data_IF_219190758795
#
_entry.id   IF_219190758795
#
_cell.length_a   1.000
_cell.length_b   1.000
_cell.length_c   1.000
_cell.angle_alpha   90.00
_cell.angle_beta   90.00
_cell.angle_gamma   90.00
#
_symmetry.space_group_name_H-M   'P 1'
#
loop_
_entity.id
_entity.type
_entity.pdbx_description
1 polymer ?
#
# COMPACT_ATOMS: atom_id res chain seq x y z
N UNK A 1 18.05 -11.47 15.89
CA UNK A 1 16.74 -12.15 15.23
C UNK A 1 15.81 -11.26 15.05
N UNK A 2 15.12 -10.75 14.07
CA UNK A 2 13.52 -10.62 14.06
C UNK A 2 13.09 -11.37 14.69
N UNK A 3 12.00 -11.37 15.20
CA UNK A 3 10.96 -12.04 16.02
C UNK A 3 9.36 -11.88 15.35
N UNK A 4 8.59 -12.48 14.62
CA UNK A 4 7.47 -12.49 13.46
C UNK A 4 6.57 -13.23 14.62
N UNK A 5 5.11 -13.20 14.50
CA UNK A 5 4.68 -13.66 15.08
C UNK A 5 3.15 -14.25 13.72
N UNK A 6 2.71 -15.22 13.54
CA UNK A 6 1.86 -15.69 12.95
C UNK A 6 0.68 -15.79 13.65
N UNK A 7 -0.46 -15.40 13.34
CA UNK A 7 -1.58 -15.03 14.35
C UNK A 7 -2.79 -15.56 13.88
N UNK A 8 -3.53 -16.34 14.58
CA UNK A 8 -4.82 -16.83 14.26
C UNK A 8 -6.21 -15.76 14.79
N UNK A 9 -7.19 -15.07 13.80
CA UNK A 9 -7.69 -14.30 14.39
C UNK A 9 -9.07 -14.92 14.64
N UNK A 10 -9.18 -16.10 14.35
CA UNK A 10 -10.60 -16.75 14.44
C UNK A 10 -10.22 -17.01 16.49
N UNK A 11 -9.00 -17.78 16.58
CA UNK A 11 -9.30 -18.53 17.83
C UNK A 11 -8.39 -17.43 18.85
N UNK A 12 -7.86 -16.63 18.13
CA UNK A 12 -6.91 -15.46 18.71
C UNK A 12 -5.90 -16.29 19.65
N UNK A 13 -4.98 -16.96 18.80
CA UNK A 13 -3.61 -17.78 18.83
C UNK A 13 -2.16 -16.76 17.84
N UNK A 14 -1.43 -16.49 18.69
CA UNK A 14 -0.17 -16.16 18.26
C UNK A 14 1.16 -17.31 18.51
N UNK A 15 1.78 -17.49 17.17
CA UNK A 15 2.63 -18.53 17.42
C UNK A 15 3.99 -17.91 17.10
N UNK A 16 5.23 -17.28 17.97
CA UNK A 16 5.96 -16.86 17.55
C UNK A 16 7.22 -17.72 16.59
N UNK A 17 7.59 -17.02 15.73
CA UNK A 17 8.16 -17.70 14.40
C UNK A 17 9.97 -16.89 13.97
N UNK A 18 10.61 -17.61 13.94
CA UNK A 18 12.01 -16.78 13.31
C UNK A 18 11.77 -16.00 11.83
N UNK A 19 11.15 -17.00 11.06
CA UNK A 19 10.82 -17.30 9.68
C UNK A 19 9.55 -16.26 9.34
N UNK A 20 9.87 -15.42 8.37
CA UNK A 20 8.79 -14.64 7.80
C UNK A 20 8.44 -15.37 6.16
N UNK A 21 7.11 -16.53 6.96
CA UNK A 21 6.34 -17.12 5.95
C UNK A 21 5.03 -16.32 5.90
N UNK A 22 5.31 -15.62 4.31
CA UNK A 22 4.36 -15.51 3.68
C UNK A 22 3.06 -16.53 3.20
N UNK A 23 3.41 -18.05 3.48
CA UNK A 23 2.81 -18.93 3.06
C UNK A 23 1.77 -19.14 4.18
N UNK A 24 -0.13 -18.75 3.83
CA UNK A 24 -1.03 -19.32 5.00
C UNK A 24 -0.99 -20.51 5.52
N UNK A 25 -0.21 -20.27 6.78
CA UNK A 25 0.04 -21.48 7.67
C UNK A 25 -1.54 -21.57 8.27
N UNK A 26 -2.05 -22.82 7.95
CA UNK A 26 -2.96 -23.50 8.84
C UNK A 26 -2.99 -23.18 10.28
N UNK A 27 -3.91 -22.76 11.18
CA UNK A 27 -3.82 -22.87 12.73
C UNK A 27 -4.12 -24.36 13.22
N UNK A 28 -2.90 -24.41 14.35
CA UNK A 28 -3.16 -25.91 15.19
C UNK A 28 -4.67 -26.20 15.34
N UNK A 29 -4.89 -24.77 16.05
CA UNK A 29 -6.50 -24.95 17.21
C UNK A 29 -7.19 -25.01 16.57
N UNK A 30 -7.62 -24.70 15.19
CA UNK A 30 -8.90 -24.76 14.67
C UNK A 30 -8.95 -24.77 13.04
N UNK A 31 -7.57 -24.57 12.17
CA UNK A 31 -7.65 -25.15 10.61
C UNK A 31 -7.46 -23.51 10.15
N UNK A 32 -7.90 -22.36 10.78
CA UNK A 32 -7.76 -21.51 10.02
C UNK A 32 -7.00 -20.84 9.37
N UNK A 33 -6.81 -20.00 8.46
CA UNK A 33 -5.44 -19.18 7.92
C UNK A 33 -4.79 -18.44 9.19
N UNK A 34 -3.59 -18.64 9.47
CA UNK A 34 -2.78 -17.28 9.94
C UNK A 34 -2.09 -16.51 9.57
N UNK A 35 -1.93 -15.40 9.94
CA UNK A 35 -1.48 -14.24 9.24
C UNK A 35 -0.12 -13.47 9.70
N UNK A 36 1.05 -13.57 9.04
CA UNK A 36 2.50 -13.31 9.28
C UNK A 36 1.92 -11.77 10.23
N UNK A 37 2.64 -11.64 11.08
CA UNK A 37 2.39 -10.01 11.37
C UNK A 37 3.98 -9.80 11.94
N UNK A 38 4.63 -8.24 11.27
CA UNK A 38 5.86 -7.99 12.00
C UNK A 38 6.12 -7.92 13.13
N UNK A 39 7.39 -7.65 13.79
CA UNK A 39 7.40 -8.03 14.91
C UNK A 39 6.97 -6.29 15.91
N UNK A 40 7.14 -4.95 14.59
CA UNK A 40 6.38 -4.01 15.65
C UNK A 40 5.25 -4.11 16.06
N UNK A 41 4.40 -4.82 15.67
CA UNK A 41 3.02 -5.16 16.16
C UNK A 41 2.80 -5.87 17.50
N UNK A 42 2.20 -4.86 18.17
CA UNK A 42 2.03 -5.76 19.41
C UNK A 42 0.83 -6.85 19.38
N UNK A 43 0.87 -8.05 20.24
CA UNK A 43 0.31 -9.12 19.92
C UNK A 43 -0.60 -9.06 21.33
N UNK A 44 -2.22 -8.70 21.47
CA UNK A 44 -2.85 -8.81 22.28
C UNK A 44 -2.69 -9.82 23.56
N UNK A 45 -3.03 -10.02 24.84
CA UNK A 45 -3.38 -11.39 25.47
C UNK A 45 -4.85 -11.93 24.86
N UNK A 46 -4.93 -13.43 24.43
CA UNK A 46 -5.83 -14.37 24.02
C UNK A 46 -7.47 -13.48 24.79
N UNK A 47 -7.44 -13.01 26.21
CA UNK A 47 -9.17 -13.09 26.30
C UNK A 47 -9.32 -11.14 26.11
N UNK A 48 -8.62 -10.47 25.97
CA UNK A 48 -8.68 -9.11 25.08
C UNK A 48 -9.52 -8.98 23.82
N UNK A 49 -10.42 -9.71 24.02
CA UNK A 49 -11.52 -9.54 22.53
C UNK A 49 -11.55 -8.39 21.57
N UNK A 50 -11.74 -7.05 22.38
CA UNK A 50 -11.62 -5.98 21.66
C UNK A 50 -10.35 -5.46 20.61
N UNK A 51 -9.48 -6.36 21.68
CA UNK A 51 -7.99 -5.30 21.10
C UNK A 51 -7.49 -6.45 20.17
N UNK A 52 -7.96 -7.43 19.69
CA UNK A 52 -8.08 -8.77 18.70
C UNK A 52 -8.55 -8.52 17.59
N UNK A 53 -10.01 -7.63 17.77
CA UNK A 53 -11.06 -7.18 16.61
C UNK A 53 -9.95 -6.13 16.30
N UNK A 54 -9.35 -5.43 16.81
CA UNK A 54 -8.72 -3.66 16.90
C UNK A 54 -7.59 -4.22 15.36
N UNK A 55 -7.01 -5.05 16.00
CA UNK A 55 -5.64 -5.81 15.48
C UNK A 55 -6.11 -6.23 13.85
N UNK A 56 -7.47 -7.30 14.03
CA UNK A 56 -7.69 -7.73 12.71
C UNK A 56 -8.07 -6.77 11.84
N UNK A 57 -8.77 -5.45 12.30
CA UNK A 57 -9.12 -4.55 11.43
C UNK A 57 -7.78 -4.02 10.83
N UNK A 58 -6.89 -3.95 11.46
CA UNK A 58 -5.73 -2.91 11.36
C UNK A 58 -5.21 -3.81 10.34
N UNK A 59 -4.94 -4.92 10.27
CA UNK A 59 -3.66 -5.86 9.00
C UNK A 59 -5.01 -6.26 8.05
N UNK A 60 -6.42 -6.26 8.11
CA UNK A 60 -7.59 -6.42 6.84
C UNK A 60 -7.11 -4.75 6.23
N UNK A 61 -7.06 -4.13 6.84
CA UNK A 61 -6.93 -2.27 6.28
C UNK A 61 -5.36 -1.94 5.64
N UNK A 62 -4.37 -2.58 5.82
CA UNK A 62 -2.98 -2.51 5.82
C UNK A 62 -2.81 -2.35 4.42
N UNK A 63 -2.88 -3.50 3.70
CA UNK A 63 -2.48 -3.54 2.25
C UNK A 63 -3.50 -2.45 1.84
N UNK A 64 -4.65 -2.19 2.11
CA UNK A 64 -5.35 -0.77 1.71
C UNK A 64 -4.86 0.50 1.13
N UNK A 65 -4.58 0.70 2.49
CA UNK A 65 -3.78 1.79 3.30
C UNK A 65 -2.07 2.13 2.09
N UNK A 66 -1.69 1.18 2.16
CA UNK A 66 -0.07 0.98 1.61
C UNK A 66 -0.80 0.97 0.06
N UNK A 67 -1.79 0.50 -0.22
CA UNK A 67 -2.21 1.31 -1.83
C UNK A 67 -2.37 2.75 -2.24
N UNK A 68 -3.30 2.74 -0.94
CA UNK A 68 -3.64 4.95 -1.03
C UNK A 68 -2.31 5.18 -0.80
N UNK A 69 -1.68 4.85 0.12
CA UNK A 69 -0.42 6.01 0.13
C UNK A 69 0.37 6.15 -1.30
N UNK A 70 0.49 4.92 -1.52
CA UNK A 70 1.90 4.35 -2.55
C UNK A 70 1.02 5.36 -4.06
N UNK A 71 -0.16 5.29 -3.97
CA UNK A 71 -1.04 6.10 -5.44
C UNK A 71 -0.38 7.76 -4.63
N UNK A 72 -0.84 7.99 -3.60
CA UNK A 72 -0.66 9.50 -3.32
C UNK A 72 0.99 10.20 -3.74
N UNK A 73 1.88 9.28 -2.96
CA UNK A 73 2.96 9.62 -3.26
C UNK A 73 3.38 9.74 -4.93
N UNK A 74 3.09 8.94 -5.46
CA UNK A 74 3.11 8.87 -6.88
C UNK A 74 2.53 10.11 -7.74
N UNK A 75 1.40 10.78 -7.31
CA UNK A 75 0.92 11.53 -7.37
C UNK A 75 1.24 12.78 -7.60
N UNK A 76 2.15 13.06 -6.41
CA UNK A 76 2.72 14.32 -5.91
C UNK A 76 4.01 14.22 -6.58
N UNK A 77 4.62 13.57 -6.65
CA UNK A 77 5.75 12.99 -7.57
C UNK A 77 5.52 14.00 -8.96
N UNK A 78 4.73 13.06 -9.99
CA UNK A 78 4.39 13.46 -10.97
C UNK A 78 4.11 14.84 -10.81
N UNK A 79 3.30 15.10 -10.33
CA UNK A 79 2.51 16.71 -10.26
C UNK A 79 4.04 17.66 -10.16
N UNK A 80 4.66 17.35 -9.18
CA UNK A 80 6.15 18.37 -9.13
C UNK A 80 7.12 18.32 -10.56
N UNK A 81 7.57 17.03 -11.00
CA UNK A 81 8.03 17.32 -12.35
C UNK A 81 7.61 17.99 -13.31
N UNK A 82 5.60 17.78 -13.28
CA UNK A 82 5.18 18.46 -14.32
C UNK A 82 5.42 20.25 -14.23
N UNK A 83 5.24 20.27 -12.73
CA UNK A 83 5.38 21.80 -12.90
C UNK A 83 7.02 22.31 -13.17
N UNK A 84 7.68 21.55 -12.87
CA UNK A 84 9.28 21.73 -13.19
C UNK A 84 9.34 21.77 -14.52
N UNK A 85 8.84 20.65 -15.91
CA UNK A 85 9.23 21.30 -17.13
C UNK A 85 8.23 21.92 -17.36
N UNK A 86 7.42 22.47 -16.73
CA UNK A 86 6.44 23.49 -17.44
C UNK A 86 7.26 24.88 -17.48
N UNK A 87 7.88 24.83 -16.26
CA UNK A 87 8.41 25.95 -15.85
C UNK A 87 10.06 26.11 -16.72
N UNK A 88 10.06 25.18 -16.78
CA UNK A 88 11.37 24.87 -18.24
C UNK A 88 11.14 25.37 -19.73
N UNK A 89 9.96 25.01 -19.81
CA UNK A 89 9.42 25.40 -21.57
C UNK A 89 8.84 26.58 -21.68
N UNK A 90 9.35 27.56 -20.47
CA UNK A 90 8.77 29.17 -20.06
C UNK A 90 10.08 29.94 -21.13
N UNK A 91 11.10 29.27 -20.59
CA UNK A 91 12.24 29.96 -21.31
C UNK A 91 12.94 29.71 -22.33
N UNK A 92 13.27 30.18 -23.25
CA UNK A 92 14.42 30.53 -24.45
C UNK A 92 14.92 29.23 -24.93
N UNK A 93 15.06 28.14 -24.98
CA UNK A 93 15.95 27.12 -25.10
C UNK A 93 15.93 26.49 -26.85
N UNK A 94 17.76 26.08 -27.29
CA UNK A 94 17.58 25.79 -28.26
C UNK A 94 17.23 24.81 -28.66
N UNK A 95 16.53 24.96 -29.84
CA UNK A 95 15.56 23.94 -30.72
C UNK A 95 15.29 22.34 -30.30
N UNK A 96 16.75 22.15 -30.39
CA UNK A 96 16.91 20.27 -29.88
C UNK A 96 16.71 20.23 -28.27
N UNK A 97 17.17 20.91 -27.35
CA UNK A 97 16.71 21.16 -25.92
C UNK A 97 15.05 21.77 -25.87
N UNK A 98 14.36 22.47 -26.71
CA UNK A 98 12.93 22.28 -26.58
C UNK A 98 12.20 21.27 -26.43
N UNK A 99 12.56 20.50 -27.89
CA UNK A 99 11.86 19.75 -28.44
C UNK A 99 11.98 18.50 -27.25
N UNK A 100 12.98 17.88 -27.41
CA UNK A 100 13.08 17.18 -25.69
C UNK A 100 12.37 17.74 -24.61
N UNK A 101 12.32 18.50 -24.30
CA UNK A 101 11.15 19.47 -23.22
C UNK A 101 10.04 19.10 -23.05
N UNK A 102 9.67 19.20 -24.46
CA UNK A 102 8.28 18.96 -24.65
C UNK A 102 7.96 17.11 -24.59
N UNK A 103 9.30 16.72 -25.18
CA UNK A 103 8.30 15.07 -25.31
C UNK A 103 8.39 14.69 -24.23
N UNK A 104 9.83 15.20 -22.86
CA UNK A 104 9.39 14.29 -21.83
C UNK A 104 8.24 15.11 -20.82
N UNK A 105 7.59 16.37 -21.30
CA UNK A 105 6.14 16.36 -20.45
C UNK A 105 5.12 16.16 -21.52
N UNK A 106 5.60 15.71 -22.43
CA UNK A 106 4.01 14.73 -22.49
C UNK A 106 4.19 13.59 -22.44
N UNK A 107 4.91 12.63 -22.09
CA UNK A 107 5.09 11.23 -21.97
C UNK A 107 4.41 11.73 -20.51
N UNK A 108 5.21 12.65 -19.27
CA UNK A 108 4.51 12.47 -17.62
C UNK A 108 3.38 12.90 -18.03
N UNK A 109 2.45 13.92 -18.84
CA UNK A 109 1.31 13.77 -18.54
C UNK A 109 0.07 12.51 -19.31
N UNK A 110 0.90 11.53 -19.74
CA UNK A 110 0.55 10.42 -20.27
C UNK A 110 0.48 9.70 -19.10
N UNK A 111 1.60 9.33 -18.51
CA UNK A 111 1.84 8.68 -16.80
C UNK A 111 0.85 9.16 -15.97
N UNK A 112 0.90 10.49 -16.04
CA UNK A 112 -0.37 11.24 -14.94
C UNK A 112 -2.00 10.74 -15.02
N UNK A 113 -2.10 10.70 -16.86
CA UNK A 113 -3.45 10.17 -17.27
C UNK A 113 -3.53 8.66 -16.84
N UNK A 114 -2.44 7.98 -16.80
CA UNK A 114 -2.56 6.67 -16.49
C UNK A 114 -2.64 6.10 -14.85
N UNK A 115 -1.81 6.76 -14.11
CA UNK A 115 -2.29 7.12 -12.67
C UNK A 115 -3.11 7.15 -12.47
N UNK A 116 -4.06 8.59 -12.71
CA UNK A 116 -5.11 8.50 -12.68
C UNK A 116 -6.49 7.39 -12.81
N UNK A 117 -6.27 7.25 -13.25
CA UNK A 117 -6.94 6.07 -13.99
C UNK A 117 -6.88 4.28 -12.99
N UNK A 118 -5.53 4.16 -12.35
CA UNK A 118 -5.00 3.24 -11.36
C UNK A 118 -6.01 3.46 -10.28
N UNK A 119 -5.45 4.82 -9.92
CA UNK A 119 -6.01 5.65 -9.06
C UNK A 119 -8.03 5.70 -8.50
N UNK A 120 -8.14 5.57 -9.14
CA UNK A 120 -9.75 5.28 -9.39
C UNK A 120 -10.10 4.43 -9.24
N UNK A 121 -9.55 2.91 -9.85
CA UNK A 121 -9.51 1.37 -9.95
C UNK A 121 -9.41 1.21 -8.27
N UNK A 122 -8.33 1.65 -7.77
CA UNK A 122 -7.56 1.51 -6.05
C UNK A 122 -8.98 2.07 -5.02
N UNK A 123 -9.75 3.58 -5.51
CA UNK A 123 -10.60 3.62 -5.00
C UNK A 123 -12.14 3.24 -5.02
N UNK A 124 -12.44 2.62 -6.18
CA UNK A 124 -13.43 1.77 -6.30
C UNK A 124 -13.51 0.44 -6.00
N UNK A 125 -12.10 -0.21 -5.83
CA UNK A 125 -12.26 -1.56 -5.19
C UNK A 125 -12.00 -0.79 -3.35
N UNK A 126 -11.64 -0.18 -2.99
CA UNK A 126 -11.75 0.19 -1.56
C UNK A 126 -13.37 0.92 -1.55
N UNK A 127 -13.95 1.66 -2.06
CA UNK A 127 -15.37 1.72 -1.98
C UNK A 127 -16.27 0.55 -2.09
N UNK A 128 -15.78 -0.69 -2.58
CA UNK A 128 -16.99 -1.56 -2.93
C UNK A 128 -16.40 -2.54 -1.83
N UNK A 129 -15.45 -2.18 -1.05
CA UNK A 129 -15.21 -3.76 0.19
C UNK A 129 -15.97 -2.91 1.52
N UNK A 130 -16.31 -1.89 1.27
CA UNK A 130 -16.77 -0.76 2.31
C UNK A 130 -18.28 -0.74 2.70
N UNK A 131 -18.60 -1.51 1.90
CA UNK A 131 -20.20 -2.00 1.71
C UNK A 131 -20.76 -3.50 1.58
N UNK A 132 -20.07 -4.01 2.02
CA UNK A 132 -20.57 -5.45 2.34
C UNK A 132 -20.03 -6.04 3.76
#
# INVERSE_FOLDING_TARGET
>A
MKNYYQVCFACRVAIRTTIHTEKNKKCPDCGQIMYALTPKLAIPKRHKVREWKALHKLVSEFPLKQAANSVEHQGEFLSYRINILKKQLEFNHPAKRQQNLINQFNQLLEEQREYRKRTLLVYRVLGAEAFK
#
